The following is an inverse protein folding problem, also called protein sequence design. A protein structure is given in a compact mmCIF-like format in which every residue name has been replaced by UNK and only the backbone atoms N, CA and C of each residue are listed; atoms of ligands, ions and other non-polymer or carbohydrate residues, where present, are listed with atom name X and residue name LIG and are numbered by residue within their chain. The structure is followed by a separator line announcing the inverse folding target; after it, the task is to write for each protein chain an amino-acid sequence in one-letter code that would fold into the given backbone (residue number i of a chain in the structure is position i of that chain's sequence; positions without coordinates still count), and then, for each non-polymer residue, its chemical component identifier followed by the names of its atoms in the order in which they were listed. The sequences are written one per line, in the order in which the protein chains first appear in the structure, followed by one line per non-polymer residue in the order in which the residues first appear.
data_IF_838805907425
#
_entry.id   IF_838805907425
#
_cell.length_a   1.000
_cell.length_b   1.000
_cell.length_c   1.000
_cell.angle_alpha   90.00
_cell.angle_beta   90.00
_cell.angle_gamma   90.00
#
_symmetry.space_group_name_H-M   'P 1'
#
loop_
_entity.id
_entity.type
_entity.pdbx_description
1 polymer ?
#
# COMPACT_ATOMS: atom_id res chain seq x y z
N UNK A 1 -7.10 10.74 -11.85
CA UNK A 1 -7.23 9.25 -11.58
C UNK A 1 -8.55 8.86 -12.05
N UNK A 2 -9.02 8.11 -12.83
CA UNK A 2 -10.36 8.03 -13.37
C UNK A 2 -11.00 6.95 -12.01
N UNK A 3 -12.23 7.06 -11.80
CA UNK A 3 -13.12 6.71 -10.89
C UNK A 3 -13.35 4.96 -11.25
N UNK A 4 -12.70 3.98 -10.40
CA UNK A 4 -13.01 2.68 -10.50
C UNK A 4 -14.40 2.16 -11.04
N UNK A 5 -14.51 0.96 -11.84
CA UNK A 5 -15.79 0.92 -11.69
C UNK A 5 -16.30 0.28 -10.86
N UNK A 6 -17.42 -0.24 -10.75
CA UNK A 6 -18.66 -1.12 -9.73
C UNK A 6 -17.70 -2.31 -9.50
N UNK A 7 -17.86 -2.71 -10.58
CA UNK A 7 -17.47 -3.99 -10.38
C UNK A 7 -16.19 -4.40 -9.96
N UNK A 8 -14.90 -3.10 -10.05
CA UNK A 8 -13.61 -3.38 -9.40
C UNK A 8 -13.92 -2.77 -7.68
N UNK A 9 -15.00 -2.31 -7.59
CA UNK A 9 -15.40 -2.13 -6.16
C UNK A 9 -15.87 -3.87 -5.59
N UNK A 10 -17.03 -4.27 -6.78
CA UNK A 10 -17.31 -5.44 -5.42
C UNK A 10 -16.42 -6.92 -5.91
N UNK A 11 -15.31 -7.06 -6.76
CA UNK A 11 -14.45 -7.76 -6.33
C UNK A 11 -13.26 -7.29 -5.84
N UNK A 12 -12.62 -6.04 -5.90
CA UNK A 12 -11.86 -5.01 -4.72
C UNK A 12 -12.11 -5.33 -3.53
N UNK A 13 -13.04 -5.84 -2.72
CA UNK A 13 -13.62 -6.14 -1.51
C UNK A 13 -12.65 -7.04 -1.00
N UNK A 14 -12.25 -6.66 0.45
CA UNK A 14 -11.21 -8.11 1.15
C UNK A 14 -12.53 -9.25 1.26
N UNK A 15 -13.53 -8.75 1.61
CA UNK A 15 -14.56 -9.83 2.05
C UNK A 15 -14.74 -10.92 0.01
N UNK A 16 -14.81 -9.94 -1.11
CA UNK A 16 -14.78 -11.20 -2.30
C UNK A 16 -13.30 -11.30 -2.12
N UNK A 17 -12.04 -11.05 -2.12
CA UNK A 17 -11.00 -11.32 -2.48
C UNK A 17 -10.57 -12.78 -1.52
N UNK A 18 -11.15 -12.65 0.10
CA UNK A 18 -11.21 -13.89 0.55
C UNK A 18 -11.83 -15.12 0.02
N UNK A 19 -12.78 -15.48 -0.26
CA UNK A 19 -13.68 -16.04 -1.04
C UNK A 19 -13.44 -16.42 -2.28
N UNK A 20 -12.64 -15.73 -3.10
CA UNK A 20 -12.26 -16.05 -4.36
C UNK A 20 -11.07 -16.93 -4.15
N UNK A 21 -10.22 -16.45 -3.05
CA UNK A 21 -9.28 -17.14 -2.71
C UNK A 21 -9.54 -18.62 -1.64
N UNK A 22 -9.96 -19.02 -1.25
CA UNK A 22 -10.64 -19.80 -0.85
C UNK A 22 -11.19 -20.78 -1.82
N UNK A 23 -12.11 -20.25 -2.65
CA UNK A 23 -12.31 -21.03 -4.03
C UNK A 23 -11.37 -21.77 -5.04
N UNK A 24 -10.08 -20.77 -5.07
CA UNK A 24 -8.79 -20.77 -5.92
C UNK A 24 -8.55 -22.16 -4.80
N UNK A 25 -8.36 -22.18 -4.05
CA UNK A 25 -7.38 -23.16 -2.63
C UNK A 25 -8.61 -24.70 -2.93
N UNK A 26 -9.54 -24.62 -2.47
CA UNK A 26 -10.26 -25.83 -3.02
C UNK A 26 -10.58 -26.28 -4.78
N UNK A 27 -10.08 -25.40 -5.01
CA UNK A 27 -10.26 -26.04 -6.43
C UNK A 27 -8.81 -26.50 -6.91
N UNK A 28 -8.04 -25.81 -6.05
CA UNK A 28 -6.65 -26.77 -6.32
C UNK A 28 -6.48 -27.68 -5.83
N UNK A 29 -6.81 -28.18 -4.47
CA UNK A 29 -7.42 -29.27 -3.80
C UNK A 29 -8.05 -30.32 -4.58
N UNK A 30 -9.33 -30.24 -5.46
CA UNK A 30 -10.16 -31.04 -5.76
C UNK A 30 -9.78 -31.41 -7.11
N UNK A 31 -8.63 -30.27 -7.47
CA UNK A 31 -8.06 -30.95 -9.31
C UNK A 31 -6.80 -31.98 -8.50
N UNK A 32 -6.18 -32.13 -7.26
CA UNK A 32 -5.32 -33.12 -6.97
C UNK A 32 -5.63 -34.47 -6.46
N UNK A 33 -7.40 -33.84 -6.11
CA UNK A 33 -8.09 -35.44 -5.49
C UNK A 33 -8.62 -36.05 -6.77
N UNK A 34 -8.51 -35.63 -8.21
CA UNK A 34 -9.00 -35.96 -9.47
C UNK A 34 -10.63 -35.53 -9.93
N UNK A 35 -11.37 -35.03 -8.87
CA UNK A 35 -12.98 -35.00 -8.32
C UNK A 35 -12.90 -33.13 -9.43
N UNK A 36 -12.37 -32.72 -9.80
CA UNK A 36 -12.18 -31.80 -11.10
C UNK A 36 -10.98 -31.45 -11.80
N UNK A 37 -11.00 -30.88 -13.25
CA UNK A 37 -10.28 -31.45 -13.87
C UNK A 37 -9.02 -29.60 -13.82
N UNK A 38 -7.51 -30.11 -13.91
CA UNK A 38 -7.11 -29.40 -13.81
C UNK A 38 -7.30 -27.82 -14.75
N UNK A 39 -7.81 -27.54 -15.60
CA UNK A 39 -8.24 -26.52 -16.13
C UNK A 39 -8.96 -25.51 -15.00
N UNK A 40 -9.68 -26.08 -14.46
CA UNK A 40 -10.35 -25.52 -13.61
C UNK A 40 -10.23 -25.05 -12.66
N UNK A 41 -8.59 -25.22 -12.06
CA UNK A 41 -7.30 -24.74 -10.94
C UNK A 41 -6.80 -23.83 -11.67
N UNK A 42 -6.46 -23.85 -13.30
CA UNK A 42 -5.63 -22.88 -14.21
C UNK A 42 -6.77 -21.64 -14.03
N UNK A 43 -7.97 -21.55 -14.05
CA UNK A 43 -9.00 -20.54 -14.34
C UNK A 43 -9.43 -19.72 -13.20
N UNK A 44 -9.45 -20.83 -11.67
CA UNK A 44 -9.53 -20.30 -10.42
C UNK A 44 -7.88 -19.15 -9.80
N UNK A 45 -6.80 -19.51 -10.55
CA UNK A 45 -5.98 -19.07 -10.46
C UNK A 45 -5.64 -17.71 -11.03
N UNK A 46 -6.32 -17.52 -12.06
CA UNK A 46 -6.52 -16.41 -12.98
C UNK A 46 -7.30 -15.10 -12.44
N UNK A 47 -8.26 -16.17 -12.40
CA UNK A 47 -9.65 -15.46 -11.32
C UNK A 47 -9.02 -14.71 -9.94
N UNK A 48 -8.46 -15.08 -9.22
CA UNK A 48 -7.84 -14.80 -8.29
C UNK A 48 -6.71 -13.60 -8.44
N UNK A 49 -5.90 -13.81 -9.82
CA UNK A 49 -5.03 -12.98 -9.55
C UNK A 49 -5.71 -11.57 -10.22
N UNK A 50 -6.56 -11.49 -11.11
CA UNK A 50 -7.55 -10.82 -11.60
C UNK A 50 -7.99 -9.75 -10.09
N UNK A 51 -8.50 -10.65 -9.16
CA UNK A 51 -9.22 -9.72 -8.01
C UNK A 51 -8.31 -9.04 -6.88
N UNK A 52 -6.80 -9.35 -7.57
CA UNK A 52 -5.70 -8.73 -6.03
C UNK A 52 -5.52 -7.38 -7.13
N UNK A 53 -5.69 -7.70 -8.50
CA UNK A 53 -4.99 -6.53 -9.66
C UNK A 53 -6.00 -5.40 -8.94
N UNK A 54 -7.41 -5.72 -8.98
CA UNK A 54 -8.49 -4.76 -9.04
C UNK A 54 -8.64 -4.19 -7.45
N UNK A 55 -8.03 -5.07 -6.32
CA UNK A 55 -7.85 -4.78 -5.19
C UNK A 55 -6.83 -3.28 -5.04
N UNK A 56 -5.90 -4.05 -5.70
CA UNK A 56 -4.96 -2.63 -5.69
C UNK A 56 -4.65 -1.45 -6.50
N UNK A 57 -5.65 -1.40 -7.48
CA UNK A 57 -6.10 -0.55 -8.00
C UNK A 57 -6.92 0.38 -7.41
N UNK A 58 -7.84 -0.31 -6.28
CA UNK A 58 -8.95 0.63 -5.64
C UNK A 58 -8.30 1.23 -4.46
N UNK A 59 -7.00 0.18 -3.99
CA UNK A 59 -6.02 0.57 -2.74
C UNK A 59 -5.28 2.04 -3.04
N UNK A 60 -4.89 1.94 -4.46
CA UNK A 60 -4.31 3.40 -4.84
C UNK A 60 -5.41 4.35 -5.27
N UNK A 61 -6.30 4.13 -6.16
CA UNK A 61 -7.09 4.86 -5.85
C UNK A 61 -7.68 5.80 -4.92
N UNK A 62 -7.98 5.04 -3.00
CA UNK A 62 -8.20 5.34 -2.56
C UNK A 62 -7.51 5.89 -1.36
N UNK A 63 -6.12 6.10 -1.86
CA UNK A 63 -4.96 6.36 -1.37
C UNK A 63 -4.66 8.10 -1.77
N UNK A 64 -4.79 7.64 -3.37
CA UNK A 64 -4.53 8.98 -4.47
C UNK A 64 -5.87 10.05 -3.55
N UNK A 65 -6.85 9.60 -3.81
CA UNK A 65 -8.19 10.30 -3.22
C UNK A 65 -8.19 10.94 -1.86
N UNK A 66 -7.80 10.26 -1.03
CA UNK A 66 -7.29 10.88 0.43
C UNK A 66 -5.95 12.01 0.63
N UNK A 67 -5.09 11.73 -0.42
CA UNK A 67 -3.92 12.53 -0.10
C UNK A 67 -4.63 14.00 -1.17
N UNK A 68 -5.44 13.52 -2.01
CA UNK A 68 -6.47 14.74 -3.05
C UNK A 68 -7.23 15.53 -1.71
N UNK A 69 -7.69 14.76 -0.89
CA UNK A 69 -8.50 15.62 0.47
C UNK A 69 -8.14 16.17 1.23
N UNK A 70 -7.00 15.86 1.62
CA UNK A 70 -5.98 16.22 2.18
C UNK A 70 -5.64 17.75 2.35
N UNK A 71 -5.67 17.98 0.59
CA UNK A 71 -4.99 19.00 -0.05
C UNK A 71 -6.19 20.27 0.41
N UNK A 72 -7.04 19.71 0.04
CA UNK A 72 -8.31 21.02 -0.29
C UNK A 72 -8.94 21.46 1.86
N UNK A 73 -8.31 20.73 2.46
CA UNK A 73 -8.68 20.92 3.89
C UNK A 73 -9.19 20.50 4.84
N UNK A 74 -9.54 18.85 3.96
CA UNK A 74 -10.56 18.11 4.51
C UNK A 74 -9.94 17.32 5.56
N UNK A 75 -11.19 17.84 6.83
CA UNK A 75 -10.28 16.88 7.91
C UNK A 75 -9.50 15.33 7.26
N UNK A 76 -8.70 14.93 7.96
CA UNK A 76 -8.09 13.78 7.62
C UNK A 76 -9.42 12.20 8.35
N UNK A 77 -9.98 11.70 7.58
CA UNK A 77 -10.50 10.47 7.87
C UNK A 77 -9.43 9.60 8.34
N UNK A 78 -10.12 8.97 9.53
CA UNK A 78 -9.26 8.16 10.50
C UNK A 78 -9.02 7.37 9.62
N UNK A 79 -7.69 6.37 9.42
CA UNK A 79 -6.76 5.23 9.38
C UNK A 79 -8.11 4.19 9.99
N UNK A 80 -8.71 3.60 9.48
CA UNK A 80 -9.10 2.46 10.23
C UNK A 80 -8.38 1.12 10.35
N UNK A 81 -8.14 1.46 11.51
CA UNK A 81 -6.72 0.90 12.21
C UNK A 81 -7.55 -1.05 12.21
N UNK A 82 -6.27 -1.50 11.28
CA UNK A 82 -6.88 -3.20 11.10
C UNK A 82 -7.41 -3.61 12.63
N UNK A 83 -8.51 -4.05 12.71
CA UNK A 83 -9.35 -4.81 13.67
C UNK A 83 -7.90 -6.33 14.47
N UNK A 84 -7.79 -6.00 15.47
CA UNK A 84 -7.22 -6.83 16.27
C UNK A 84 -7.47 -8.28 15.70
N UNK A 85 -8.50 -8.17 15.72
CA UNK A 85 -9.47 -9.80 15.25
C UNK A 85 -8.27 -10.28 14.05
N UNK A 86 -8.30 -8.90 12.94
CA UNK A 86 -7.71 -9.77 11.41
C UNK A 86 -6.77 -10.43 11.89
N UNK A 87 -5.43 -9.84 12.96
CA UNK A 87 -4.04 -9.99 12.83
C UNK A 87 -4.53 -11.50 13.56
N UNK A 88 -5.09 -11.81 14.33
CA UNK A 88 -5.36 -13.12 15.23
C UNK A 88 -5.80 -13.84 14.51
N UNK A 89 -6.53 -13.88 13.26
CA UNK A 89 -7.08 -14.90 12.35
C UNK A 89 -6.13 -15.38 11.36
N UNK A 90 -5.49 -14.20 11.25
CA UNK A 90 -4.38 -14.55 9.81
C UNK A 90 -3.01 -15.57 11.04
N UNK A 91 -2.93 -15.16 12.19
CA UNK A 91 -1.94 -16.00 13.03
C UNK A 91 -2.33 -17.52 13.12
N UNK A 92 -3.62 -17.23 13.49
CA UNK A 92 -4.35 -18.90 13.35
C UNK A 92 -4.73 -19.75 12.11
N UNK A 93 -4.49 -18.84 11.07
CA UNK A 93 -4.43 -19.61 9.68
C UNK A 93 -2.93 -20.09 9.19
N UNK A 94 -2.20 -19.31 9.82
CA UNK A 94 -0.19 -19.45 9.67
C UNK A 94 -0.67 -20.76 10.83
N UNK A 95 -0.75 -20.55 11.81
CA UNK A 95 -0.48 -21.63 12.88
C UNK A 95 -1.18 -23.03 12.90
N UNK A 96 -2.23 -22.91 11.89
CA UNK A 96 -3.24 -24.37 12.08
C UNK A 96 -2.47 -24.89 10.30
N UNK A 97 -2.07 -24.32 9.78
CA UNK A 97 -1.14 -24.60 8.31
C UNK A 97 0.15 -25.01 8.86
N UNK A 98 0.84 -24.44 9.57
CA UNK A 98 2.04 -24.58 10.02
C UNK A 98 2.24 -26.32 10.98
N UNK A 99 1.10 -26.38 11.84
CA UNK A 99 0.98 -27.60 12.60
C UNK A 99 0.47 -28.76 11.87
N UNK A 100 0.30 -28.14 10.33
CA UNK A 100 -0.60 -29.10 9.79
C UNK A 100 0.41 -29.74 8.75
N UNK A 101 1.53 -29.08 8.14
CA UNK A 101 2.32 -29.33 7.75
C UNK A 101 3.63 -30.42 7.74
N UNK A 102 3.68 -29.60 9.94
CA UNK A 102 4.76 -31.07 10.39
C UNK A 102 3.96 -31.85 10.92
N UNK A 103 2.85 -32.24 11.12
CA UNK A 103 2.18 -33.63 11.66
C UNK A 103 1.74 -33.95 10.42
N UNK A 104 1.55 -34.02 9.08
CA UNK A 104 1.10 -34.43 8.09
C UNK A 104 2.20 -34.76 7.11
N UNK A 105 2.74 -34.10 7.13
CA UNK A 105 3.79 -33.97 5.79
C UNK A 105 4.95 -35.00 5.23
N UNK A 106 5.18 -35.84 6.24
CA UNK A 106 5.52 -37.21 6.06
C UNK A 106 4.56 -38.36 5.66
N UNK A 107 3.19 -38.14 5.56
CA UNK A 107 2.54 -39.01 5.20
C UNK A 107 2.48 -38.56 3.35
N UNK A 108 2.55 -40.26 2.73
CA UNK A 108 2.44 -40.29 1.50
C UNK A 108 1.00 -39.28 0.70
N UNK A 109 1.66 -38.93 -0.01
CA UNK A 109 0.80 -37.55 -0.54
C UNK A 109 0.56 -36.18 -0.07
N UNK A 110 1.29 -35.98 0.81
CA UNK A 110 0.93 -34.95 1.56
C UNK A 110 2.61 -34.06 1.96
N UNK A 111 3.37 -34.66 1.28
CA UNK A 111 4.75 -34.06 1.25
C UNK A 111 4.87 -32.73 0.10
N UNK A 112 4.41 -32.55 -0.81
CA UNK A 112 4.08 -31.70 -2.01
C UNK A 112 3.31 -29.90 -1.30
N UNK A 113 2.12 -30.59 -0.82
CA UNK A 113 1.31 -29.82 -0.12
C UNK A 113 2.27 -29.03 0.98
N UNK A 114 2.88 -30.02 2.24
CA UNK A 114 3.84 -29.29 3.52
C UNK A 114 5.23 -28.19 2.43
N UNK A 115 5.67 -28.88 1.46
CA UNK A 115 6.92 -28.08 1.18
C UNK A 115 6.42 -26.95 0.22
N UNK A 116 5.23 -27.17 -0.49
CA UNK A 116 4.69 -25.54 -0.80
C UNK A 116 4.01 -24.71 0.16
N UNK A 117 3.61 -25.08 1.53
CA UNK A 117 3.58 -24.48 2.55
C UNK A 117 4.48 -23.42 2.69
N UNK A 118 5.52 -24.10 3.31
CA UNK A 118 6.82 -23.68 3.21
C UNK A 118 7.76 -22.89 2.92
N UNK A 119 8.04 -23.42 1.31
CA UNK A 119 8.16 -22.35 0.48
C UNK A 119 7.23 -20.75 0.42
N UNK A 120 6.00 -21.24 0.34
CA UNK A 120 5.33 -19.75 0.17
C UNK A 120 5.39 -19.24 1.49
N UNK A 121 6.02 -19.53 3.11
CA UNK A 121 5.68 -19.09 4.18
C UNK A 121 7.29 -18.02 3.85
N UNK A 122 8.17 -18.93 3.25
CA UNK A 122 9.79 -18.68 3.14
C UNK A 122 9.66 -17.07 2.27
N UNK A 123 8.91 -17.26 1.00
CA UNK A 123 8.60 -16.24 0.45
C UNK A 123 8.21 -14.84 1.03
N UNK A 124 6.91 -14.96 1.84
CA UNK A 124 6.38 -13.91 2.52
C UNK A 124 7.04 -13.27 3.67
N UNK A 125 7.66 -13.89 4.48
CA UNK A 125 8.52 -13.40 5.12
C UNK A 125 9.69 -12.71 4.68
N UNK A 126 10.37 -12.91 3.61
CA UNK A 126 10.98 -12.73 3.02
C UNK A 126 10.58 -11.37 1.98
N UNK A 127 9.63 -11.60 1.45
CA UNK A 127 8.89 -9.89 1.11
C UNK A 127 8.54 -8.96 2.11
N UNK A 128 8.46 -9.35 3.54
CA UNK A 128 7.85 -8.51 4.46
C UNK A 128 9.40 -7.78 4.90
N UNK A 129 10.43 -8.74 5.05
CA UNK A 129 11.67 -7.88 5.37
C UNK A 129 12.36 -7.41 4.60
N UNK A 130 12.05 -7.67 3.41
CA UNK A 130 12.70 -7.29 2.47
C UNK A 130 12.05 -5.57 2.21
N UNK A 131 10.75 -5.55 2.28
CA UNK A 131 9.70 -4.56 1.86
C UNK A 131 9.79 -3.56 3.17
N UNK A 132 10.23 -3.76 4.69
CA UNK A 132 10.99 -3.25 6.09
C UNK A 132 12.03 -2.79 5.65
N UNK A 133 13.30 -2.73 5.16
CA UNK A 133 14.33 -2.91 4.64
C UNK A 133 14.43 -1.73 3.94
N UNK A 134 13.47 -1.87 2.96
CA UNK A 134 13.36 -1.00 1.50
C UNK A 134 12.67 0.36 1.86
N UNK A 135 11.91 0.25 3.31
CA UNK A 135 10.89 1.15 3.83
C UNK A 135 11.43 1.98 4.62
N UNK A 136 12.37 1.51 5.38
CA UNK A 136 13.77 2.33 5.94
C UNK A 136 14.48 2.97 5.40
N UNK A 137 14.73 2.33 4.24
CA UNK A 137 15.98 3.27 3.37
C UNK A 137 15.33 4.39 2.46
N UNK A 138 13.89 4.16 2.30
CA UNK A 138 13.17 5.29 1.38
C UNK A 138 12.78 6.00 2.48
N UNK A 139 12.70 5.80 3.42
CA UNK A 139 12.45 6.92 4.65
C UNK A 139 13.18 7.90 5.12
N UNK A 140 14.63 6.83 5.52
CA UNK A 140 15.93 7.49 5.46
C UNK A 140 16.16 8.78 4.57
N UNK A 141 16.17 8.51 3.08
CA UNK A 141 16.38 9.37 2.21
C UNK A 141 15.36 10.62 1.44
N UNK A 142 14.04 10.29 2.20
CA UNK A 142 13.05 11.03 2.22
C UNK A 142 13.15 12.05 3.32
N UNK A 143 13.77 12.01 4.25
CA UNK A 143 14.35 12.94 5.49
C UNK A 143 15.09 13.35 5.41
N UNK A 144 16.32 13.27 4.35
CA UNK A 144 17.36 13.45 4.28
C UNK A 144 17.21 14.49 3.38
N UNK A 145 16.48 14.82 2.53
CA UNK A 145 15.71 15.46 1.01
C UNK A 145 15.00 16.46 2.25
N UNK A 146 14.43 16.33 3.31
CA UNK A 146 13.10 17.50 3.45
C UNK A 146 14.56 18.27 4.68
N UNK A 147 15.72 17.80 4.67
CA UNK A 147 16.28 18.57 5.53
C UNK A 147 17.51 19.39 4.84
N UNK A 148 17.17 19.02 3.26
CA UNK A 148 18.07 19.44 2.52
C UNK A 148 17.63 21.46 2.04
N UNK A 149 18.68 22.15 2.63
CA UNK A 149 18.55 23.27 2.57
C UNK A 149 18.07 24.16 1.39
N UNK A 150 16.39 23.60 1.10
CA UNK A 150 16.36 24.44 -0.03
C UNK A 150 16.63 25.78 -0.58
N UNK A 151 17.33 26.48 -1.44
CA UNK A 151 17.92 27.69 -1.32
C UNK A 151 16.60 27.92 -2.58
N UNK A 152 15.71 28.96 -1.89
CA UNK A 152 14.44 29.65 -2.94
C UNK A 152 15.27 30.76 -3.57
N UNK A 153 16.08 30.63 -4.53
CA UNK A 153 16.42 31.89 -5.27
C UNK A 153 15.20 32.46 -5.84
N UNK A 154 14.45 33.43 -5.12
CA UNK A 154 14.39 34.48 -5.42
C UNK A 154 14.02 35.06 -6.66
N UNK A 155 13.42 35.33 -7.60
CA UNK A 155 13.91 35.96 -8.92
C UNK A 155 14.63 37.63 -8.20
N UNK A 156 15.68 37.93 -8.91
CA UNK A 156 16.44 39.12 -8.32
C UNK A 156 15.30 40.86 -8.48
N UNK A 157 14.78 41.05 -7.77
CA UNK A 157 13.80 42.21 -7.98
C UNK A 157 14.42 43.50 -9.11
N UNK A 158 13.97 43.11 -10.80
CA UNK A 158 15.04 43.59 -11.80
C UNK A 158 15.16 45.15 -11.49
N UNK A 159 14.05 45.99 -10.53
CA UNK A 159 14.33 47.52 -10.44
C UNK A 159 14.05 47.76 -8.90
N UNK A 160 15.44 48.29 -8.59
CA UNK A 160 15.45 48.75 -7.03
C UNK A 160 14.46 50.08 -7.14
N UNK A 161 13.81 49.98 -6.20
CA UNK A 161 12.50 51.37 -6.03
C UNK A 161 13.24 52.76 -6.47
N UNK A 162 13.06 53.30 -7.24
CA UNK A 162 13.93 54.93 -7.01
C UNK A 162 14.05 55.66 -5.77
N UNK A 163 15.54 56.13 -5.61
CA UNK A 163 15.37 56.95 -4.32
C UNK A 163 14.35 57.78 -3.57
N UNK A 164 13.71 58.32 -4.41
CA UNK A 164 12.24 59.37 -4.31
C UNK A 164 11.62 58.43 -3.67
N UNK A 165 11.09 57.39 -4.29
CA UNK A 165 9.77 56.91 -4.43
C UNK A 165 9.87 55.82 -2.57
N UNK A 166 11.71 55.21 -2.73
CA UNK A 166 12.13 54.80 -1.50
C UNK A 166 11.33 55.88 -0.02
N UNK A 167 12.05 57.23 -0.10
CA UNK A 167 11.52 58.10 0.58
C UNK A 167 10.27 58.17 1.19
N UNK A 168 9.35 58.46 -0.07
CA UNK A 168 7.95 58.65 -0.28
C UNK A 168 7.04 57.79 0.93
N UNK A 169 7.81 56.45 0.29
CA UNK A 169 6.88 55.29 1.39
C UNK A 169 7.75 54.92 2.37
N UNK A 170 8.72 56.09 3.34
CA UNK A 170 9.05 56.46 5.01
C UNK A 170 7.82 56.24 5.48
N UNK A 171 7.56 55.83 6.39
CA UNK A 171 6.37 56.53 7.74
C UNK A 171 7.01 57.61 8.36
N UNK A 172 6.01 58.36 8.58
CA UNK A 172 6.61 60.39 9.05
C UNK A 172 7.58 60.42 9.80
N UNK A 173 7.29 59.39 10.83
CA UNK A 173 8.28 59.59 12.28
C UNK A 173 9.78 59.44 11.64
N UNK A 174 10.06 58.75 10.41
CA UNK A 174 11.71 58.69 9.72
C UNK A 174 12.15 59.80 9.20
N UNK A 175 10.70 60.66 9.16
CA UNK A 175 11.25 61.88 7.37
C UNK A 175 12.33 63.06 8.58
N UNK A 176 12.24 62.48 10.20
CA UNK A 176 13.06 63.90 10.84
C UNK A 176 15.01 63.01 10.73
N UNK A 177 15.08 62.07 10.71
CA UNK A 177 16.32 61.43 10.64
C UNK A 177 16.69 62.04 9.02
N UNK A 178 16.07 62.19 8.39
CA UNK A 178 16.42 63.03 6.87
C UNK A 178 17.32 64.44 6.59
N UNK A 179 17.15 65.14 7.64
CA UNK A 179 17.18 66.50 7.98
C UNK A 179 18.57 66.77 8.62
#
# INVERSE_FOLDING_TARGET
MSRPSLLTYLVGNIASLVAVFCLMLWSIYAAFTGQVGWWIALAAIVVTSMSVNAGNRLTEYRNWKRDWDAMSGASPRQQLRIPAWRQMLGATILGVGAWGALKYGAQPGMEIPALLFWIGLALLLGRWVFMAAWRKRANAKAVAARDAPVTVVLPIPRQSPDAVAAIAALPWYCERLLK
#
